data_IF_683241602368
#
_entry.id   IF_683241602368
#
_cell.length_a   1.000
_cell.length_b   1.000
_cell.length_c   1.000
_cell.angle_alpha   90.00
_cell.angle_beta   90.00
_cell.angle_gamma   90.00
#
_symmetry.space_group_name_H-M   'P 1'
#
loop_
_entity.id
_entity.type
_entity.pdbx_description
1 polymer ?
#
# COMPACT_ATOMS: atom_id res chain seq x y z
N UNK A 1 18.61 39.94 -30.61
CA UNK A 1 19.32 39.03 -31.47
C UNK A 1 18.87 37.61 -31.07
N UNK A 2 18.34 37.09 -32.10
CA UNK A 2 17.79 35.98 -31.60
C UNK A 2 17.96 35.23 -33.15
N UNK A 3 18.66 34.20 -32.99
CA UNK A 3 19.00 33.60 -34.08
C UNK A 3 19.26 31.98 -33.90
N UNK A 4 19.43 31.25 -33.00
CA UNK A 4 19.44 29.95 -32.68
C UNK A 4 18.27 29.11 -31.84
N UNK A 5 17.12 29.50 -32.27
CA UNK A 5 15.94 28.81 -31.67
C UNK A 5 14.85 28.10 -32.91
N UNK A 6 15.54 28.79 -34.05
CA UNK A 6 14.31 28.16 -35.55
C UNK A 6 14.61 26.66 -36.41
N UNK A 7 16.42 26.50 -35.95
CA UNK A 7 17.11 25.54 -36.49
C UNK A 7 16.62 23.74 -35.94
N UNK A 8 16.18 24.35 -34.60
CA UNK A 8 16.32 22.90 -34.38
C UNK A 8 14.46 22.35 -34.25
N UNK A 9 13.85 23.18 -34.64
CA UNK A 9 12.18 22.92 -34.56
C UNK A 9 11.76 22.36 -35.76
N UNK A 10 12.67 23.01 -36.87
CA UNK A 10 12.49 23.04 -38.75
C UNK A 10 13.11 21.44 -38.59
N UNK A 11 14.08 20.72 -38.33
CA UNK A 11 14.79 19.74 -38.59
C UNK A 11 13.75 18.46 -37.99
N UNK A 12 13.43 18.61 -36.30
CA UNK A 12 12.75 17.67 -36.01
C UNK A 12 10.87 17.53 -36.71
N UNK A 13 10.56 18.30 -37.50
CA UNK A 13 9.27 18.26 -37.95
C UNK A 13 9.73 17.36 -39.54
N UNK A 14 10.55 18.16 -40.50
CA UNK A 14 11.25 17.18 -41.48
C UNK A 14 11.49 15.69 -41.09
N UNK A 15 12.40 15.62 -40.14
CA UNK A 15 12.75 14.49 -39.76
C UNK A 15 10.99 13.40 -39.39
N UNK A 16 10.29 13.89 -38.68
CA UNK A 16 9.12 13.05 -38.36
C UNK A 16 8.22 12.89 -39.59
N UNK A 17 8.11 13.73 -40.47
CA UNK A 17 7.43 13.88 -42.22
C UNK A 17 8.45 12.76 -42.69
N UNK A 18 9.59 13.05 -43.08
CA UNK A 18 10.56 11.88 -43.77
C UNK A 18 10.23 10.66 -43.26
N UNK A 19 10.07 10.35 -41.82
CA UNK A 19 10.27 8.80 -41.46
C UNK A 19 8.87 8.35 -41.31
N UNK A 20 7.83 9.42 -41.25
CA UNK A 20 6.00 8.95 -41.76
C UNK A 20 6.33 8.55 -43.09
N UNK A 21 6.49 8.90 -44.01
CA UNK A 21 6.80 9.19 -45.45
C UNK A 21 7.68 7.21 -45.72
N UNK A 22 8.40 7.40 -45.07
CA UNK A 22 9.91 6.54 -45.44
C UNK A 22 8.68 4.91 -44.34
N UNK A 23 8.30 4.94 -43.72
CA UNK A 23 7.03 4.59 -42.74
C UNK A 23 5.87 3.61 -43.60
N UNK A 24 5.86 4.79 -44.48
CA UNK A 24 4.62 4.30 -45.01
C UNK A 24 4.91 3.99 -46.43
N UNK A 25 6.36 4.25 -47.35
CA UNK A 25 6.41 3.39 -48.21
C UNK A 25 6.91 2.22 -47.86
N UNK A 26 7.85 1.66 -46.57
CA UNK A 26 7.93 0.33 -46.27
C UNK A 26 6.65 -0.55 -46.24
N UNK A 27 5.40 0.45 -45.66
CA UNK A 27 4.24 -0.46 -45.13
C UNK A 27 3.74 -0.46 -47.10
N UNK A 28 3.28 -0.36 -47.69
CA UNK A 28 3.10 0.15 -48.66
C UNK A 28 3.85 -1.08 -50.36
N UNK A 29 5.22 -1.08 -49.89
CA UNK A 29 5.80 -1.79 -50.76
C UNK A 29 5.96 -3.22 -50.12
N UNK A 30 5.70 -3.31 -48.37
CA UNK A 30 5.88 -4.98 -48.16
C UNK A 30 4.79 -5.46 -48.09
N UNK A 31 3.32 -5.12 -48.38
CA UNK A 31 2.08 -6.02 -48.80
C UNK A 31 1.99 -6.15 -50.12
N UNK A 32 2.51 -5.56 -50.74
CA UNK A 32 2.39 -6.32 -52.58
C UNK A 32 2.95 -6.85 -52.87
N UNK A 33 4.61 -7.57 -51.89
CA UNK A 33 5.05 -8.23 -52.11
C UNK A 33 4.47 -9.75 -51.09
N UNK A 34 4.18 -9.61 -50.52
CA UNK A 34 3.40 -10.54 -49.11
C UNK A 34 2.44 -11.56 -49.85
N UNK A 35 2.80 -12.41 -51.09
CA UNK A 35 1.63 -13.59 -51.20
C UNK A 35 1.49 -14.71 -50.21
N UNK A 36 2.41 -14.78 -49.39
CA UNK A 36 2.21 -15.86 -48.73
C UNK A 36 1.46 -15.36 -46.93
N UNK A 37 0.12 -15.56 -46.94
CA UNK A 37 -0.76 -15.98 -45.85
C UNK A 37 -0.21 -16.08 -44.25
N UNK A 38 0.93 -16.97 -44.38
CA UNK A 38 1.80 -17.47 -43.25
C UNK A 38 2.65 -16.55 -42.66
N UNK A 39 2.71 -15.08 -43.24
CA UNK A 39 3.80 -13.68 -42.76
C UNK A 39 3.06 -12.79 -42.19
N UNK A 40 2.15 -12.86 -42.99
CA UNK A 40 0.65 -11.90 -41.92
C UNK A 40 0.46 -12.46 -40.79
N UNK A 41 -0.10 -13.90 -40.81
CA UNK A 41 -0.19 -14.67 -39.16
C UNK A 41 0.72 -14.30 -38.63
N UNK A 42 2.31 -14.50 -39.06
CA UNK A 42 3.18 -14.37 -37.64
C UNK A 42 3.38 -12.45 -37.42
N UNK A 43 3.09 -11.79 -38.20
CA UNK A 43 3.20 -10.35 -37.75
C UNK A 43 1.93 -9.95 -36.54
N UNK A 44 0.30 -10.30 -37.15
CA UNK A 44 -0.66 -10.47 -36.05
C UNK A 44 -0.05 -11.01 -34.95
N UNK A 45 0.46 -12.70 -34.84
CA UNK A 45 0.86 -13.19 -33.70
C UNK A 45 1.77 -11.94 -32.80
N UNK A 46 2.68 -11.76 -33.66
CA UNK A 46 3.85 -10.51 -32.74
C UNK A 46 3.17 -9.22 -32.35
N UNK A 47 2.17 -8.73 -32.68
CA UNK A 47 1.16 -7.60 -32.33
C UNK A 47 0.26 -7.98 -31.15
N UNK A 48 -0.55 -9.64 -31.35
CA UNK A 48 -0.93 -10.04 -30.35
C UNK A 48 -0.56 -10.65 -29.40
N UNK A 49 0.96 -10.48 -29.30
CA UNK A 49 1.70 -10.88 -28.06
C UNK A 49 2.36 -9.51 -27.24
N UNK A 50 2.05 -8.40 -27.25
CA UNK A 50 2.35 -7.86 -26.25
C UNK A 50 1.54 -8.13 -25.11
N UNK A 51 2.52 -9.16 -24.26
CA UNK A 51 2.73 -8.66 -23.47
C UNK A 51 2.94 -7.93 -22.68
N UNK A 52 2.31 -6.77 -21.89
CA UNK A 52 2.97 -6.06 -20.83
C UNK A 52 4.12 -6.61 -20.00
N UNK A 53 5.36 -6.29 -20.50
CA UNK A 53 6.29 -7.23 -19.47
C UNK A 53 6.38 -6.17 -18.72
N UNK A 54 5.76 -6.82 -17.34
CA UNK A 54 5.50 -6.37 -15.64
C UNK A 54 7.16 -6.43 -15.41
N UNK A 55 7.91 -5.64 -15.59
CA UNK A 55 9.04 -5.10 -14.88
C UNK A 55 8.66 -4.66 -13.44
N UNK A 56 9.59 -5.30 -12.53
CA UNK A 56 9.81 -4.75 -11.25
C UNK A 56 10.80 -3.59 -11.49
N UNK A 57 10.07 -2.89 -10.57
CA UNK A 57 11.01 -1.27 -10.48
C UNK A 57 11.39 -1.58 -8.65
N UNK A 58 12.36 -2.09 -8.60
CA UNK A 58 12.86 -2.27 -7.39
C UNK A 58 13.63 -0.85 -6.88
N UNK A 59 13.49 -0.20 -5.86
CA UNK A 59 14.34 1.07 -5.45
C UNK A 59 14.40 1.34 -3.72
N UNK A 60 14.52 2.83 -3.49
CA UNK A 60 14.34 3.24 -1.94
C UNK A 60 13.81 4.19 -2.09
N UNK A 61 12.77 3.78 -1.19
CA UNK A 61 11.51 5.02 -0.69
C UNK A 61 12.12 5.97 0.84
N UNK A 62 12.71 6.57 -0.07
CA UNK A 62 13.18 7.81 1.73
C UNK A 62 14.23 6.77 1.88
N UNK A 63 15.24 6.43 1.43
CA UNK A 63 16.77 4.94 2.17
C UNK A 63 15.66 3.94 2.68
N UNK A 64 14.64 3.83 2.77
CA UNK A 64 13.89 2.38 2.94
C UNK A 64 13.77 1.64 1.75
N UNK A 65 14.37 0.53 1.96
CA UNK A 65 14.84 -0.44 0.52
C UNK A 65 13.21 -1.53 -0.19
N UNK A 66 13.38 -1.02 -1.29
CA UNK A 66 11.97 -1.66 -2.08
C UNK A 66 12.12 -2.34 -2.95
N UNK A 67 12.32 -4.10 -2.52
CA UNK A 67 13.30 -4.59 -3.08
C UNK A 67 12.65 -6.20 -2.61
N UNK A 68 11.34 -6.17 -2.15
CA UNK A 68 11.15 -7.73 -1.31
C UNK A 68 12.49 -8.74 -0.42
N UNK A 69 13.42 -7.52 -0.05
CA UNK A 69 13.56 -8.24 1.33
C UNK A 69 13.44 -7.95 2.65
N UNK A 70 13.95 -7.88 3.56
CA UNK A 70 13.56 -7.50 4.78
C UNK A 70 14.47 -6.97 6.08
N UNK A 71 15.85 -7.37 5.86
CA UNK A 71 16.54 -6.62 6.67
C UNK A 71 17.29 -5.49 6.07
N UNK A 72 17.79 -4.66 6.72
CA UNK A 72 18.55 -3.52 6.74
C UNK A 72 20.16 -3.42 6.23
N UNK A 73 20.10 -3.40 5.54
CA UNK A 73 22.01 -2.88 4.82
C UNK A 73 21.49 -4.15 3.65
N UNK A 74 20.84 -4.89 3.62
CA UNK A 74 20.65 -5.96 2.42
C UNK A 74 20.57 -5.65 1.20
N UNK A 75 20.05 -4.42 0.65
CA UNK A 75 20.03 -3.62 -1.05
C UNK A 75 21.30 -3.24 -1.04
N UNK A 76 21.36 -2.30 -0.20
CA UNK A 76 22.74 -1.72 0.00
C UNK A 76 23.03 -1.44 0.97
N UNK A 77 24.47 -0.48 1.17
CA UNK A 77 25.28 -0.75 2.84
C UNK A 77 24.74 0.21 3.50
N UNK A 78 23.52 0.73 3.29
CA UNK A 78 23.14 2.15 4.03
C UNK A 78 21.58 2.22 4.19
N UNK A 79 20.77 1.05 3.86
CA UNK A 79 19.48 1.54 3.46
C UNK A 79 18.49 0.67 4.55
N UNK A 80 17.53 1.58 4.81
CA UNK A 80 16.63 1.32 5.85
C UNK A 80 15.98 -0.23 5.46
N UNK A 81 15.19 -1.05 6.81
CA UNK A 81 14.18 -1.95 5.86
C UNK A 81 13.31 -2.66 7.65
N UNK A 82 12.38 -3.34 7.52
CA UNK A 82 11.47 -3.62 7.97
C UNK A 82 12.44 -4.37 9.45
N UNK A 83 13.38 -5.15 9.10
CA UNK A 83 14.20 -5.76 10.39
C UNK A 83 15.64 -5.13 10.05
N UNK A 84 16.18 -5.04 11.78
CA UNK A 84 17.68 -4.94 11.85
C UNK A 84 18.70 -6.15 11.09
N UNK A 85 19.66 -5.70 9.75
CA UNK A 85 20.29 -6.34 9.15
C UNK A 85 22.14 -5.46 9.45
N UNK A 86 23.18 -5.66 8.82
CA UNK A 86 24.17 -5.36 9.19
C UNK A 86 24.04 -3.99 8.85
N UNK A 87 23.67 -2.88 8.66
CA UNK A 87 23.42 -1.73 8.33
C UNK A 87 21.76 -0.75 8.12
N UNK A 88 21.94 0.22 8.04
CA UNK A 88 20.87 1.27 8.51
C UNK A 88 20.03 0.75 9.86
N UNK A 89 18.41 1.33 9.71
CA UNK A 89 18.10 0.75 11.12
C UNK A 89 16.97 -0.22 9.92
N UNK A 90 16.35 -1.28 11.56
CA UNK A 90 14.98 -1.78 11.37
C UNK A 90 14.00 -1.09 12.04
N UNK A 91 12.57 -1.23 11.10
CA UNK A 91 11.74 -0.32 11.66
C UNK A 91 10.68 -0.80 12.20
N UNK A 92 10.74 -2.03 12.51
CA UNK A 92 9.58 -3.06 13.33
C UNK A 92 10.96 -3.74 14.68
N UNK A 93 10.41 -3.64 15.46
CA UNK A 93 10.27 -3.58 17.16
C UNK A 93 10.61 -5.33 17.10
N UNK A 94 11.92 -5.52 17.82
CA UNK A 94 12.77 -7.26 17.63
C UNK A 94 12.41 -7.68 19.37
N UNK A 95 12.19 -6.54 20.09
CA UNK A 95 12.33 -6.97 21.60
C UNK A 95 11.34 -8.04 22.12
N UNK A 96 10.84 -8.48 21.14
CA UNK A 96 10.14 -10.14 21.81
C UNK A 96 9.94 -11.26 20.81
N UNK A 97 11.32 -11.18 19.71
CA UNK A 97 11.45 -12.10 19.04
C UNK A 97 10.93 -13.46 19.51
N UNK A 98 11.85 -14.06 20.86
CA UNK A 98 12.03 -14.93 21.66
C UNK A 98 10.47 -15.40 21.87
N UNK A 99 9.56 -14.55 22.47
CA UNK A 99 8.16 -15.30 22.91
C UNK A 99 7.44 -15.44 21.53
N UNK A 100 7.27 -14.45 20.02
CA UNK A 100 6.78 -14.74 19.01
C UNK A 100 7.27 -16.23 18.33
N UNK A 101 8.84 -16.03 18.26
CA UNK A 101 9.45 -17.75 17.95
C UNK A 101 8.89 -18.85 18.63
N UNK A 102 8.47 -18.75 19.72
CA UNK A 102 7.91 -19.97 20.41
C UNK A 102 6.45 -20.16 19.96
N UNK A 103 5.64 -18.83 19.84
CA UNK A 103 4.31 -19.35 19.38
C UNK A 103 4.35 -19.80 18.10
N UNK A 104 4.99 -19.21 17.00
CA UNK A 104 5.21 -19.65 15.99
C UNK A 104 5.49 -21.39 15.88
N UNK A 105 6.94 -21.68 16.47
CA UNK A 105 7.13 -22.74 16.22
C UNK A 105 6.53 -23.66 17.15
N UNK A 106 5.41 -23.38 17.78
CA UNK A 106 4.12 -24.17 18.13
C UNK A 106 3.12 -24.62 17.24
N UNK A 107 2.94 -23.78 16.64
CA UNK A 107 2.01 -23.73 15.26
C UNK A 107 0.54 -23.20 16.09
N UNK A 108 0.80 -22.86 16.75
CA UNK A 108 -0.78 -22.18 17.64
C UNK A 108 -1.63 -21.40 16.75
N UNK A 109 -1.72 -21.14 15.37
CA UNK A 109 -2.30 -19.95 14.69
C UNK A 109 -3.14 -18.79 15.81
N UNK A 110 -1.59 -18.02 15.66
CA UNK A 110 -2.18 -16.73 16.61
C UNK A 110 -1.78 -16.02 15.96
N UNK A 111 -3.03 -14.49 15.84
CA UNK A 111 -2.46 -13.06 15.78
C UNK A 111 -1.49 -12.68 16.85
N UNK A 112 -0.81 -11.49 15.71
CA UNK A 112 -0.07 -10.62 16.65
C UNK A 112 0.46 -9.69 15.82
N UNK A 113 0.85 -8.26 16.68
CA UNK A 113 1.37 -7.04 15.79
C UNK A 113 3.05 -6.54 16.38
N UNK A 114 3.75 -6.29 15.85
CA UNK A 114 4.68 -5.49 16.32
C UNK A 114 5.27 -4.10 15.42
N UNK A 115 5.68 -2.84 16.43
CA UNK A 115 5.49 -1.65 16.13
C UNK A 115 6.68 -1.35 16.11
N UNK A 116 6.64 0.13 15.28
CA UNK A 116 8.12 0.95 15.51
C UNK A 116 8.58 0.93 16.88
N UNK A 117 9.97 0.54 16.86
CA UNK A 117 10.71 0.84 18.05
C UNK A 117 11.01 2.21 18.61
N UNK A 118 10.81 3.12 17.56
CA UNK A 118 10.63 4.25 17.25
C UNK A 118 9.73 5.19 17.94
N UNK A 119 10.00 6.41 18.20
CA UNK A 119 8.54 7.03 18.74
C UNK A 119 8.05 7.71 17.71
N UNK A 120 6.61 7.97 17.40
CA UNK A 120 5.97 8.55 16.61
C UNK A 120 6.83 10.35 16.10
N UNK A 121 6.80 10.54 15.10
CA UNK A 121 7.80 11.83 14.19
C UNK A 121 8.71 11.93 15.15
N UNK A 122 9.45 10.93 15.32
CA UNK A 122 11.24 11.15 15.57
C UNK A 122 12.27 11.25 14.21
N UNK A 123 13.04 12.03 14.43
CA UNK A 123 13.72 12.29 13.29
C UNK A 123 14.99 10.62 12.97
N UNK A 124 15.47 9.76 12.59
CA UNK A 124 16.09 8.92 13.09
C UNK A 124 17.06 9.11 11.56
N UNK A 125 18.43 9.63 11.71
CA UNK A 125 19.15 9.23 10.33
C UNK A 125 18.97 10.20 9.56
N UNK A 126 18.23 11.37 9.57
CA UNK A 126 18.09 12.51 8.83
C UNK A 126 16.34 11.94 8.20
N UNK A 127 15.58 10.79 8.45
CA UNK A 127 14.31 10.63 8.47
C UNK A 127 13.16 10.62 9.07
N UNK A 128 12.10 11.84 9.00
CA UNK A 128 10.92 11.83 9.86
C UNK A 128 10.15 10.43 9.54
N UNK A 129 10.11 9.75 11.10
CA UNK A 129 9.17 8.60 10.84
C UNK A 129 8.31 8.77 11.54
N UNK A 130 6.90 8.41 10.72
CA UNK A 130 5.70 8.41 11.36
C UNK A 130 5.41 7.19 12.51
N UNK A 131 5.30 5.72 11.68
CA UNK A 131 5.03 4.55 12.14
C UNK A 131 5.30 3.93 11.18
N UNK A 132 5.11 2.12 11.62
CA UNK A 132 5.51 1.25 11.32
C UNK A 132 4.26 -0.06 11.58
N UNK A 133 4.14 -0.98 11.27
CA UNK A 133 3.58 -2.08 11.57
C UNK A 133 4.23 -3.33 10.75
N UNK A 134 3.92 -4.51 11.57
CA UNK A 134 4.17 -5.69 11.60
C UNK A 134 3.35 -6.47 11.87
N UNK A 135 2.16 -7.24 11.46
CA UNK A 135 1.20 -8.41 11.52
C UNK A 135 1.24 -9.34 11.14
N UNK A 136 1.03 -10.93 11.99
CA UNK A 136 0.97 -12.12 12.04
C UNK A 136 -0.64 -11.83 11.60
N UNK A 137 -1.21 -13.12 10.83
CA UNK A 137 -2.45 -13.43 10.42
C UNK A 137 -2.92 -14.66 10.99
N UNK A 138 -4.31 -15.19 11.39
CA UNK A 138 -4.39 -16.55 11.44
C UNK A 138 -4.48 -16.54 9.57
N UNK A 139 -3.97 -18.30 9.48
CA UNK A 139 -3.89 -18.99 8.57
C UNK A 139 -4.17 -20.21 8.67
N UNK A 140 -4.46 -20.84 7.01
CA UNK A 140 -4.65 -22.43 7.14
C UNK A 140 -4.13 -23.61 7.97
N UNK A 141 -3.91 -23.91 8.80
CA UNK A 141 -2.75 -24.81 9.13
C UNK A 141 -3.71 -26.09 9.47
N UNK A 142 -2.55 -27.07 9.15
CA UNK A 142 -2.91 -28.60 9.22
C UNK A 142 -4.04 -28.56 10.56
N UNK A 143 -5.34 -28.90 10.46
CA UNK A 143 -6.45 -28.88 11.39
C UNK A 143 -6.55 -27.83 12.24
N UNK A 144 -6.16 -26.39 12.17
CA UNK A 144 -7.14 -25.24 11.73
C UNK A 144 -7.46 -24.42 10.79
N UNK A 145 -8.64 -24.21 11.06
CA UNK A 145 -8.80 -23.12 9.49
C UNK A 145 -8.44 -21.56 10.11
N UNK A 146 -8.83 -20.75 9.09
CA UNK A 146 -8.26 -19.34 9.14
C UNK A 146 -9.34 -18.84 9.49
N UNK A 147 -9.55 -17.86 10.66
CA UNK A 147 -10.60 -16.92 11.64
C UNK A 147 -10.72 -15.87 10.85
N UNK A 148 -9.93 -15.12 10.26
CA UNK A 148 -9.53 -13.98 9.31
C UNK A 148 -10.65 -14.15 7.79
N UNK A 149 -11.08 -15.11 7.62
CA UNK A 149 -11.83 -15.35 5.99
C UNK A 149 -13.16 -14.52 5.82
N UNK A 150 -13.50 -13.92 4.74
CA UNK A 150 -14.53 -13.41 3.98
C UNK A 150 -15.59 -14.54 4.29
N UNK A 151 -17.32 -14.11 4.13
CA UNK A 151 -17.78 -15.63 4.38
C UNK A 151 -18.50 -15.97 2.86
N UNK A 152 -18.13 -16.72 2.21
CA UNK A 152 -18.70 -16.59 0.85
C UNK A 152 -18.07 -15.98 -0.35
N UNK A 153 -19.37 -15.22 -0.75
CA UNK A 153 -18.96 -13.76 -2.01
C UNK A 153 -19.17 -12.48 -0.87
N UNK A 154 -19.43 -12.24 0.27
CA UNK A 154 -19.67 -11.70 0.85
C UNK A 154 -18.12 -10.15 0.86
N UNK A 155 -18.05 -9.24 0.59
CA UNK A 155 -17.47 -8.09 0.54
C UNK A 155 -16.59 -7.66 -0.70
N UNK A 156 -16.92 -7.08 -1.53
CA UNK A 156 -16.04 -6.06 -2.22
C UNK A 156 -15.25 -5.07 -1.82
N UNK A 157 -14.28 -4.32 -2.10
CA UNK A 157 -13.39 -3.21 -1.84
C UNK A 157 -14.21 -1.89 -1.79
N UNK A 158 -15.58 -1.84 -2.91
CA UNK A 158 -16.90 -0.48 -3.37
C UNK A 158 -17.87 -1.08 -1.91
N UNK A 159 -18.44 -2.05 -1.08
CA UNK A 159 -19.33 -2.49 -0.41
C UNK A 159 -19.21 -1.55 0.48
N UNK A 160 -20.12 -1.35 1.54
CA UNK A 160 -20.96 -0.50 2.81
C UNK A 160 -19.82 -2.08 3.90
N UNK A 161 -18.95 -1.85 4.76
CA UNK A 161 -18.29 -2.48 5.73
C UNK A 161 -19.31 -3.40 6.68
N UNK A 162 -20.43 -2.22 7.20
CA UNK A 162 -21.65 -2.80 8.13
C UNK A 162 -22.44 -3.57 7.78
N UNK A 163 -22.58 -3.56 6.66
CA UNK A 163 -23.97 -4.10 5.71
C UNK A 163 -23.20 -5.24 4.71
N UNK A 164 -22.52 -5.39 4.36
CA UNK A 164 -21.82 -6.61 3.87
C UNK A 164 -20.82 -6.98 3.32
N UNK A 165 -19.99 -6.95 4.38
CA UNK A 165 -18.40 -7.66 5.02
C UNK A 165 -19.54 -8.18 6.11
N UNK A 166 -18.86 -9.54 5.90
CA UNK A 166 -18.95 -10.46 6.80
C UNK A 166 -18.13 -11.48 6.64
N UNK A 167 -17.46 -12.05 7.79
CA UNK A 167 -16.65 -12.75 8.29
C UNK A 167 -16.41 -14.45 9.15
N UNK A 168 -16.11 -15.17 8.98
CA UNK A 168 -16.35 -16.81 9.56
C UNK A 168 -15.50 -17.20 9.43
N UNK A 169 -14.79 -18.36 10.27
CA UNK A 169 -13.58 -19.27 10.49
C UNK A 169 -13.74 -20.32 8.98
N UNK A 170 -13.20 -20.13 8.35
CA UNK A 170 -12.87 -20.70 7.02
C UNK A 170 -11.99 -21.43 6.30
N UNK A 171 -12.09 -21.85 5.21
CA UNK A 171 -10.30 -22.38 4.80
C UNK A 171 -10.23 -21.27 3.08
N UNK A 172 -9.37 -21.19 3.12
CA UNK A 172 -9.14 -19.98 2.17
C UNK A 172 -7.73 -20.87 1.24
N UNK A 173 -7.41 -20.76 0.12
CA UNK A 173 -6.29 -21.00 -0.93
C UNK A 173 -5.32 -20.40 -0.54
N UNK A 174 -4.51 -21.01 -0.38
CA UNK A 174 -2.80 -20.49 -0.06
C UNK A 174 -2.84 -19.59 -1.01
N UNK A 175 -2.83 -19.18 -1.77
CA UNK A 175 -2.54 -17.66 -2.57
C UNK A 175 -3.34 -16.50 -2.10
N UNK A 176 -4.07 -16.51 -1.26
CA UNK A 176 -5.15 -15.68 -0.81
C UNK A 176 -5.26 -15.75 0.37
N UNK A 177 -4.76 -16.89 1.26
CA UNK A 177 -4.53 -16.42 2.77
C UNK A 177 -3.22 -16.04 2.84
N UNK A 178 -3.43 -14.94 3.74
CA UNK A 178 -2.61 -13.99 4.83
C UNK A 178 -1.74 -14.40 5.09
N UNK A 179 -0.13 -13.98 5.74
CA UNK A 179 0.13 -14.81 6.51
C UNK A 179 1.05 -13.37 7.51
N UNK A 180 1.48 -12.24 6.57
CA UNK A 180 2.62 -11.15 7.09
C UNK A 180 1.94 -10.13 6.60
N UNK A 181 2.16 -9.41 7.36
CA UNK A 181 1.76 -7.85 6.20
C UNK A 181 2.43 -6.87 6.92
N UNK A 182 2.93 -5.78 6.17
CA UNK A 182 3.89 -4.42 6.76
C UNK A 182 3.54 -3.25 6.16
N UNK A 183 3.35 -2.56 7.20
CA UNK A 183 3.14 -0.81 6.67
C UNK A 183 3.97 0.32 7.67
N UNK A 184 4.77 0.87 6.44
CA UNK A 184 5.36 2.14 7.35
C UNK A 184 5.29 3.32 6.57
N UNK A 185 5.25 4.31 6.99
CA UNK A 185 5.27 5.70 6.74
C UNK A 185 5.90 6.31 7.33
N UNK A 186 6.43 7.22 6.12
CA UNK A 186 7.90 8.09 6.66
C UNK A 186 7.99 9.26 5.36
N UNK A 187 9.04 10.55 5.97
CA UNK A 187 9.54 11.54 4.94
C UNK A 187 10.70 11.07 4.82
N UNK A 188 10.94 11.98 3.23
CA UNK A 188 11.69 11.70 2.81
C UNK A 188 12.66 13.09 3.39
N UNK A 189 13.01 12.86 4.49
CA UNK A 189 13.32 14.34 5.42
C UNK A 189 13.31 14.32 6.51
N UNK A 190 13.32 15.85 7.29
CA UNK A 190 13.25 15.95 8.89
C UNK A 190 12.27 16.61 9.16
N UNK A 191 11.36 17.03 8.10
CA UNK A 191 10.05 18.09 8.42
C UNK A 191 9.15 17.32 7.71
N UNK A 192 7.47 17.62 7.95
CA UNK A 192 6.35 17.29 7.52
C UNK A 192 6.10 18.35 6.27
N UNK A 193 6.84 18.92 5.75
CA UNK A 193 7.38 19.48 4.06
C UNK A 193 8.37 18.43 3.00
N UNK A 194 8.48 17.53 3.55
CA UNK A 194 9.59 16.63 2.93
C UNK A 194 8.24 15.56 2.18
N UNK A 195 8.91 14.84 1.47
CA UNK A 195 8.33 14.10 0.48
C UNK A 195 7.63 12.70 1.71
N UNK A 196 6.29 12.21 1.78
CA UNK A 196 5.66 11.04 2.41
C UNK A 196 5.62 9.97 1.67
N UNK A 197 6.14 9.08 2.22
CA UNK A 197 6.20 7.86 1.78
C UNK A 197 5.91 6.55 2.09
N UNK A 198 4.43 6.26 1.71
CA UNK A 198 3.95 4.78 2.23
C UNK A 198 4.45 3.53 0.94
N UNK A 199 5.20 2.88 2.36
CA UNK A 199 5.58 1.38 2.40
C UNK A 199 4.78 0.19 2.40
N UNK A 200 4.59 -0.51 1.54
CA UNK A 200 3.82 -1.87 2.00
C UNK A 200 4.25 -2.71 1.39
N UNK A 201 3.92 -4.04 2.22
CA UNK A 201 4.53 -5.51 1.82
C UNK A 201 3.41 -6.42 2.46
N UNK A 202 3.62 -7.87 1.74
CA UNK A 202 3.18 -8.82 2.56
C UNK A 202 3.72 -10.06 1.66
N UNK A 203 3.31 -11.13 2.41
CA UNK A 203 3.28 -12.31 2.44
C UNK A 203 1.75 -13.54 2.51
N UNK A 204 1.52 -14.12 1.79
CA UNK A 204 0.87 -15.23 1.77
C UNK A 204 1.55 -16.73 2.26
N UNK A 205 0.67 -17.52 2.20
CA UNK A 205 0.79 -18.94 2.55
C UNK A 205 1.47 -19.64 1.51
N UNK A 206 0.93 -19.22 0.03
CA UNK A 206 1.19 -20.09 -1.01
C UNK A 206 2.29 -19.14 -1.76
N UNK A 207 2.92 -19.97 -2.79
CA UNK A 207 4.21 -19.28 -3.38
C UNK A 207 3.57 -19.09 -5.18
N UNK A 208 2.60 -19.70 -5.52
CA UNK A 208 2.24 -19.98 -6.70
C UNK A 208 1.33 -19.30 -7.00
N UNK A 209 0.73 -18.97 -8.86
CA UNK A 209 -0.74 -18.25 -8.88
C UNK A 209 -0.01 -17.17 -8.68
N UNK A 210 -1.70 -16.37 -8.67
CA UNK A 210 -1.21 -14.68 -8.78
C UNK A 210 -1.87 -14.40 -7.53
N UNK A 211 -1.23 -13.34 -6.43
CA UNK A 211 -1.47 -12.73 -5.35
C UNK A 211 -2.60 -11.62 -5.49
N UNK A 212 -3.83 -11.20 -5.24
CA UNK A 212 -4.22 -10.24 -5.39
C UNK A 212 -4.50 -9.48 -4.07
N UNK A 213 -4.10 -8.29 -3.60
CA UNK A 213 -4.07 -7.74 -2.30
C UNK A 213 -4.61 -6.44 -2.18
N UNK A 214 -4.60 -6.11 -1.38
CA UNK A 214 -5.52 -4.48 -0.99
C UNK A 214 -4.98 -4.00 0.43
N UNK A 215 -4.44 -2.70 0.48
CA UNK A 215 -4.40 -1.85 1.52
C UNK A 215 -5.32 -0.95 1.85
N UNK A 216 -5.97 -0.94 2.99
CA UNK A 216 -6.96 0.45 3.15
C UNK A 216 -6.27 0.84 4.20
N UNK A 217 -6.19 2.10 3.92
CA UNK A 217 -6.32 3.15 5.26
C UNK A 217 -6.84 4.00 5.58
N UNK A 218 -7.80 3.99 6.47
CA UNK A 218 -8.94 4.87 7.19
C UNK A 218 -8.57 6.03 8.00
N UNK A 219 -8.68 7.38 7.60
CA UNK A 219 -8.80 8.02 8.49
C UNK A 219 -9.54 8.14 9.67
N UNK A 220 -10.57 7.47 9.48
CA UNK A 220 -11.33 7.38 11.08
C UNK A 220 -11.42 5.74 11.35
N UNK A 221 -11.69 5.84 12.80
CA UNK A 221 -11.72 4.37 13.43
C UNK A 221 -13.03 3.37 12.47
N UNK A 222 -12.17 2.15 12.42
CA UNK A 222 -12.27 1.48 11.85
C UNK A 222 -12.08 -0.22 12.61
N UNK A 223 -13.30 -1.09 13.28
CA UNK A 223 -13.39 -2.11 14.01
C UNK A 223 -13.91 -3.13 13.98
N UNK A 224 -13.59 -4.39 13.59
CA UNK A 224 -14.68 -5.66 13.64
C UNK A 224 -15.97 -5.05 14.71
N UNK A 225 -17.16 -5.39 14.70
CA UNK A 225 -18.28 -5.39 15.65
C UNK A 225 -18.29 -6.04 16.09
N UNK A 226 -17.32 -7.18 16.37
CA UNK A 226 -17.69 -8.42 17.44
C UNK A 226 -18.54 -9.41 17.08
N UNK A 227 -19.48 -9.59 16.17
CA UNK A 227 -20.68 -10.03 15.64
C UNK A 227 -20.58 -10.73 14.35
N UNK A 228 -19.29 -10.50 13.62
CA UNK A 228 -19.02 -11.22 12.44
C UNK A 228 -19.04 -10.14 11.53
N UNK A 229 -19.04 -8.88 11.42
CA UNK A 229 -18.82 -8.05 10.76
C UNK A 229 -17.98 -7.20 11.10
N UNK A 230 -17.86 -5.42 10.50
CA UNK A 230 -17.12 -4.63 10.77
C UNK A 230 -18.03 -3.10 11.05
N UNK A 231 -17.84 -2.40 11.50
CA UNK A 231 -17.94 -0.99 11.98
C UNK A 231 -17.99 0.25 10.63
N UNK A 232 -18.96 1.02 10.35
CA UNK A 232 -18.10 2.10 9.40
C UNK A 232 -16.87 2.70 9.76
N UNK A 233 -16.50 3.52 8.74
CA UNK A 233 -15.30 4.60 9.17
C UNK A 233 -16.03 5.79 9.34
N UNK A 234 -16.87 5.99 7.95
CA UNK A 234 -17.91 6.81 7.88
C UNK A 234 -18.96 6.94 7.93
N UNK A 235 -19.87 7.90 7.87
CA UNK A 235 -21.65 7.89 7.31
C UNK A 235 -21.82 6.74 6.77
N UNK A 236 -23.22 6.05 7.16
CA UNK A 236 -23.95 5.17 6.21
C UNK A 236 -24.15 5.86 4.89
N UNK A 237 -24.18 7.05 5.00
CA UNK A 237 -24.83 7.79 3.45
C UNK A 237 -23.50 8.07 2.67
N UNK A 238 -22.97 7.77 2.87
CA UNK A 238 -21.09 7.66 1.91
C UNK A 238 -20.96 6.52 1.89
N UNK A 239 -21.92 5.09 1.77
CA UNK A 239 -20.99 3.96 1.60
C UNK A 239 -20.31 3.64 2.81
N UNK A 240 -20.74 4.16 4.36
CA UNK A 240 -19.62 3.67 5.25
C UNK A 240 -18.36 3.86 5.58
N UNK A 241 -17.68 4.47 4.40
CA UNK A 241 -16.50 5.45 4.14
C UNK A 241 -15.96 6.60 4.35
N UNK A 242 -15.10 7.44 5.08
CA UNK A 242 -14.37 8.27 4.92
C UNK A 242 -14.31 9.31 4.06
N UNK A 243 -14.63 10.13 3.50
CA UNK A 243 -14.70 11.18 2.32
C UNK A 243 -13.61 12.11 1.66
N UNK A 244 -12.86 11.74 0.93
CA UNK A 244 -11.93 13.12 0.31
C UNK A 244 -12.62 13.96 0.02
N UNK A 245 -13.03 15.51 0.14
CA UNK A 245 -13.17 16.85 -0.48
C UNK A 245 -12.30 17.75 -0.83
N UNK A 246 -13.10 18.19 -1.97
CA UNK A 246 -11.90 18.93 -2.63
C UNK A 246 -13.12 20.59 -2.74
N UNK A 247 -12.30 21.78 -2.70
CA UNK A 247 -13.20 22.99 -3.20
C UNK A 247 -13.23 22.97 -4.95
N UNK A 248 -14.07 24.24 -5.04
CA UNK A 248 -14.52 24.04 -6.09
C UNK A 248 -13.63 24.63 -7.10
N UNK A 249 -12.26 25.00 -6.90
CA UNK A 249 -11.11 24.97 -7.77
C UNK A 249 -9.97 23.67 -7.91
N UNK A 250 -10.48 22.43 -7.06
CA UNK A 250 -9.99 21.14 -6.81
C UNK A 250 -8.89 21.48 -6.07
N UNK A 251 -8.59 22.32 -5.15
CA UNK A 251 -7.46 21.70 -3.89
C UNK A 251 -8.47 20.63 -3.04
N UNK A 252 -7.07 20.17 -2.59
CA UNK A 252 -8.19 18.96 -1.66
C UNK A 252 -8.22 19.56 -0.49
N UNK A 253 -9.29 19.65 0.71
CA UNK A 253 -9.67 20.37 1.59
C UNK A 253 -10.09 19.28 3.00
N UNK A 254 -10.70 18.25 2.19
CA UNK A 254 -10.05 16.88 3.79
C UNK A 254 -9.79 15.67 2.94
N UNK A 255 -8.89 14.92 3.76
CA UNK A 255 -8.50 13.47 3.60
C UNK A 255 -9.17 12.86 3.85
N UNK A 256 -9.58 11.62 3.41
CA UNK A 256 -10.40 10.25 4.13
C UNK A 256 -9.82 9.03 3.81
N UNK A 257 -10.24 7.67 3.22
CA UNK A 257 -9.79 6.49 2.98
C UNK A 257 -9.33 6.34 2.31
N UNK A 258 -7.90 5.90 2.16
CA UNK A 258 -7.27 5.35 0.76
C UNK A 258 -6.99 4.32 0.81
N UNK A 259 -7.25 4.27 -0.68
CA UNK A 259 -6.53 2.32 -1.17
C UNK A 259 -5.69 2.01 -1.80
N UNK A 260 -4.49 1.10 -1.58
CA UNK A 260 -3.51 0.89 -2.48
C UNK A 260 -3.55 -0.63 -2.52
N UNK A 261 -3.80 -0.89 -4.26
CA UNK A 261 -4.13 -2.30 -4.13
C UNK A 261 -3.10 -2.65 -5.48
N UNK A 262 -2.43 -3.87 -5.26
CA UNK A 262 -1.67 -4.60 -6.25
C UNK A 262 -1.57 -5.97 -6.15
N UNK A 263 -0.78 -6.75 -7.15
CA UNK A 263 -0.94 -8.36 -7.75
C UNK A 263 0.32 -8.22 -7.67
N UNK A 264 0.60 -9.78 -7.49
CA UNK A 264 1.90 -10.38 -7.84
C UNK A 264 2.01 -11.81 -8.24
N UNK A 265 2.92 -12.37 -8.65
CA UNK A 265 3.08 -13.52 -9.08
C UNK A 265 4.78 -14.13 -9.33
N UNK A 266 5.17 -15.18 -8.71
CA UNK A 266 6.76 -15.38 -9.04
C UNK A 266 7.58 -14.25 -8.66
N UNK A 267 8.03 -13.62 -9.71
CA UNK A 267 9.29 -12.36 -9.48
C UNK A 267 8.84 -10.82 -9.85
N UNK A 268 7.30 -10.72 -10.41
CA UNK A 268 6.56 -9.77 -10.70
C UNK A 268 5.30 -9.01 -9.76
N UNK A 269 5.27 -7.53 -9.78
CA UNK A 269 4.24 -7.02 -9.29
C UNK A 269 3.53 -6.18 -10.43
N UNK A 270 2.27 -6.52 -10.74
CA UNK A 270 1.67 -5.95 -11.42
C UNK A 270 0.17 -5.23 -10.80
N UNK A 271 -0.01 -4.26 -11.65
CA UNK A 271 -1.59 -3.73 -11.49
C UNK A 271 -1.40 -3.02 -10.09
N UNK A 272 -0.40 -2.04 -9.78
CA UNK A 272 -0.10 -1.27 -8.69
C UNK A 272 -1.45 0.16 -8.86
N UNK A 273 -2.67 0.11 -7.56
CA UNK A 273 -3.54 0.95 -7.89
C UNK A 273 -3.57 1.84 -6.87
N UNK A 274 -3.98 3.18 -6.68
CA UNK A 274 -3.98 4.11 -5.74
C UNK A 274 -5.67 4.60 -6.05
N UNK A 275 -6.37 4.80 -4.84
CA UNK A 275 -7.47 5.09 -5.18
C UNK A 275 -8.12 5.71 -4.07
N UNK A 276 -9.10 6.64 -4.03
CA UNK A 276 -9.19 7.53 -2.41
C UNK A 276 -10.76 7.63 -2.59
N UNK A 277 -11.72 7.48 -1.46
CA UNK A 277 -12.98 7.57 -1.40
C UNK A 277 -13.96 8.86 -1.78
N UNK A 278 -14.33 8.99 -2.43
CA UNK A 278 -14.96 10.20 -2.61
C UNK A 278 -16.49 10.19 -3.84
N UNK A 279 -16.96 11.20 -3.77
CA UNK A 279 -18.48 11.47 -4.28
C UNK A 279 -18.43 11.26 -5.50
N UNK A 280 -19.42 10.70 -6.43
CA UNK A 280 -19.25 10.63 -7.80
C UNK A 280 -19.26 11.79 -8.21
N UNK A 281 -19.67 12.67 -7.60
CA UNK A 281 -19.99 14.24 -8.23
C UNK A 281 -18.77 14.83 -8.50
N UNK A 282 -17.75 14.50 -7.32
CA UNK A 282 -16.86 15.07 -7.68
C UNK A 282 -15.60 14.63 -8.49
N UNK A 283 -15.48 13.51 -8.43
CA UNK A 283 -14.72 12.66 -9.66
C UNK A 283 -15.59 13.22 -11.17
N UNK A 284 -16.55 13.00 -11.11
CA UNK A 284 -16.87 13.62 -12.68
C UNK A 284 -16.62 15.53 -12.75
N UNK A 285 -16.93 16.23 -11.68
CA UNK A 285 -16.97 17.67 -11.91
C UNK A 285 -16.03 18.46 -11.68
N UNK A 286 -15.09 17.90 -10.25
CA UNK A 286 -13.95 18.38 -10.17
C UNK A 286 -12.14 17.73 -10.33
N UNK A 287 -11.40 19.07 -11.38
CA UNK A 287 -9.64 18.44 -11.62
C UNK A 287 -9.32 18.97 -10.68
N UNK A 288 -8.71 17.58 -10.10
CA UNK A 288 -8.01 17.80 -8.55
C UNK A 288 -6.57 18.91 -9.45
N UNK A 289 -5.73 20.33 -8.85
CA UNK A 289 -4.81 20.38 -8.88
C UNK A 289 -3.50 19.93 -8.60
N UNK A 290 -3.35 18.76 -8.14
CA UNK A 290 -2.04 18.39 -7.84
C UNK A 290 -1.90 16.37 -8.47
N UNK A 291 -2.98 16.02 -8.66
CA UNK A 291 -3.47 14.80 -9.25
C UNK A 291 -4.25 14.54 -10.61
N UNK A 292 -4.50 13.70 -10.89
CA UNK A 292 -5.37 12.91 -11.93
C UNK A 292 -6.10 12.09 -11.92
N UNK A 293 -7.38 12.18 -12.36
CA UNK A 293 -7.99 10.89 -12.41
C UNK A 293 -7.46 9.97 -13.18
N UNK A 294 -7.74 8.30 -12.70
CA UNK A 294 -7.46 7.35 -13.49
C UNK A 294 -9.09 7.09 -14.22
N UNK A 295 -9.34 6.00 -15.10
CA UNK A 295 -10.31 5.72 -15.06
C UNK A 295 -11.67 5.19 -14.71
N UNK A 296 -11.24 4.48 -13.99
CA UNK A 296 -11.73 3.79 -13.17
C UNK A 296 -12.25 4.82 -11.74
N UNK A 297 -13.85 4.37 -11.30
CA UNK A 297 -14.53 4.63 -10.08
C UNK A 297 -15.51 3.43 -9.83
N UNK A 298 -15.18 2.68 -8.55
CA UNK A 298 -16.29 1.58 -8.19
C UNK A 298 -16.68 1.90 -6.53
N UNK A 299 -17.85 1.48 -6.21
CA UNK A 299 -18.51 1.70 -5.32
C UNK A 299 -20.06 0.34 -5.02
N UNK A 300 -20.48 0.59 -4.52
CA UNK A 300 -21.67 -0.69 -4.06
C UNK A 300 -22.71 -0.56 -4.96
N UNK A 301 -23.23 -1.53 -5.70
CA UNK A 301 -23.55 -2.12 -6.66
C UNK A 301 -23.77 -1.39 -8.11
N UNK A 302 -24.48 -0.79 -8.29
CA UNK A 302 -24.60 -0.58 -10.02
C UNK A 302 -24.86 1.19 -9.54
N UNK A 303 -24.02 2.07 -10.43
CA UNK A 303 -23.90 3.71 -10.68
C UNK A 303 -23.92 3.83 -9.54
N UNK A 304 -23.02 3.46 -8.26
CA UNK A 304 -23.02 4.23 -6.67
C UNK A 304 -22.63 5.71 -6.85
N UNK A 305 -23.36 6.35 -5.73
CA UNK A 305 -23.11 7.82 -5.44
C UNK A 305 -21.56 8.08 -4.97
N UNK A 306 -20.86 7.37 -4.16
CA UNK A 306 -19.59 7.25 -3.16
C UNK A 306 -19.10 6.06 -4.03
N UNK A 307 -17.53 6.33 -3.87
CA UNK A 307 -16.64 5.34 -4.65
C UNK A 307 -15.03 5.49 -4.17
N UNK A 308 -14.33 4.38 -4.48
CA UNK A 308 -13.07 4.60 -4.73
C UNK A 308 -12.69 4.93 -6.58
N UNK A 309 -12.31 6.26 -6.44
CA UNK A 309 -11.99 6.91 -7.75
C UNK A 309 -10.58 6.51 -7.78
N UNK A 310 -9.74 6.40 -8.71
CA UNK A 310 -8.33 5.84 -9.06
C UNK A 310 -7.98 7.14 -9.52
N UNK A 311 -6.45 6.84 -9.34
CA UNK A 311 -5.83 8.32 -9.26
C UNK A 311 -4.64 7.43 -10.49
N UNK A 312 -4.10 8.22 -11.43
CA UNK A 312 -2.93 8.19 -12.25
C UNK A 312 -1.59 8.45 -11.24
N UNK A 313 -0.96 7.26 -11.27
CA UNK A 313 0.36 7.29 -10.52
C UNK A 313 1.45 7.77 -11.25
N UNK A 314 2.19 9.15 -10.99
CA UNK A 314 3.14 9.51 -11.33
C UNK A 314 4.32 8.88 -11.90
N UNK A 315 5.13 9.13 -13.15
CA UNK A 315 6.64 8.27 -12.87
C UNK A 315 7.75 9.08 -11.79
N UNK A 316 7.90 7.89 -11.34
CA UNK A 316 9.06 8.04 -10.23
C UNK A 316 8.04 8.31 -8.72
N UNK A 317 6.58 8.37 -8.54
CA UNK A 317 6.06 7.55 -7.71
C UNK A 317 5.82 6.90 -6.73
N UNK A 318 6.44 5.75 -7.59
CA UNK A 318 6.60 4.38 -7.58
C UNK A 318 7.69 3.55 -7.14
N UNK A 319 8.30 2.31 -6.11
CA UNK A 319 8.88 1.21 -6.33
C UNK A 319 7.92 0.35 -6.08
N UNK A 320 8.54 -0.96 -6.17
CA UNK A 320 7.39 -2.42 -6.10
C UNK A 320 8.75 -2.98 -6.79
N UNK A 321 8.48 -4.87 -6.03
CA UNK A 321 9.46 -6.00 -6.11
C UNK A 321 8.52 -7.12 -5.63
N UNK A 322 8.86 -8.12 -5.86
CA UNK A 322 8.65 -9.75 -5.92
C UNK A 322 9.79 -10.22 -5.22
N UNK A 323 9.91 -11.03 -4.20
CA UNK A 323 10.88 -12.32 -4.04
C UNK A 323 10.91 -13.19 -5.28
N UNK A 324 12.17 -13.17 -6.26
CA UNK A 324 12.57 -13.78 -7.18
C UNK A 324 13.23 -15.31 -6.70
N UNK A 325 13.77 -15.43 -5.10
CA UNK A 325 14.44 -16.18 -4.77
C UNK A 325 13.36 -16.34 -3.32
N UNK A 326 14.04 -17.46 -2.85
CA UNK A 326 13.74 -17.93 -0.57
C UNK A 326 14.30 -16.41 -0.29
N UNK A 327 13.83 -16.10 0.63
CA UNK A 327 14.47 -14.69 1.30
C UNK A 327 13.94 -14.99 2.89
N UNK A 328 15.44 -14.58 3.52
CA UNK A 328 15.06 -14.82 4.80
C UNK A 328 13.75 -13.98 5.68
N UNK A 329 12.70 -14.86 6.40
CA UNK A 329 11.33 -13.97 6.93
C UNK A 329 11.76 -13.74 7.97
N UNK A 330 10.58 -13.06 9.14
CA UNK A 330 11.22 -12.18 9.88
C UNK A 330 11.70 -13.03 11.42
N UNK A 331 12.30 -12.20 12.31
CA UNK A 331 12.89 -13.04 13.14
C UNK A 331 12.12 -13.93 14.39
N UNK A 332 10.84 -13.99 14.03
CA UNK A 332 9.73 -14.74 14.51
C UNK A 332 9.77 -15.71 13.56
N UNK A 333 10.00 -16.19 12.36
CA UNK A 333 9.44 -16.81 11.56
C UNK A 333 8.57 -16.74 11.41
N UNK A 334 7.87 -17.44 9.80
CA UNK A 334 6.85 -17.12 9.18
C UNK A 334 6.15 -18.51 9.02
N UNK A 335 5.03 -18.50 8.48
CA UNK A 335 3.98 -19.63 7.55
C UNK A 335 4.05 -19.64 5.85
N UNK A 336 4.73 -21.11 5.21
CA UNK A 336 4.68 -21.16 4.60
C UNK A 336 3.98 -22.80 4.14
N UNK A 337 3.41 -22.86 2.78
CA UNK A 337 2.41 -23.95 2.54
C UNK A 337 1.81 -24.29 3.85
N UNK A 338 1.37 -23.74 4.88
CA UNK A 338 1.07 -23.85 6.19
C UNK A 338 1.50 -24.92 7.20
N UNK A 339 3.28 -24.54 6.99
CA UNK A 339 4.27 -25.59 7.65
C UNK A 339 4.95 -24.22 8.04
N UNK A 340 5.82 -24.22 9.43
CA UNK A 340 6.74 -23.30 9.91
C UNK A 340 8.14 -23.38 8.89
N UNK A 341 8.39 -21.85 8.41
CA UNK A 341 9.30 -21.62 7.50
C UNK A 341 10.09 -20.61 8.11
N UNK A 342 11.63 -20.57 8.19
CA UNK A 342 12.54 -19.41 8.45
C UNK A 342 12.51 -18.77 7.25
N UNK A 343 11.98 -18.69 6.13
CA UNK A 343 12.02 -17.96 4.37
C UNK A 343 10.52 -18.03 4.50
N UNK A 344 10.20 -16.48 3.38
CA UNK A 344 9.60 -16.72 2.36
C UNK A 344 9.93 -17.46 1.60
N UNK A 345 9.22 -18.17 1.02
CA UNK A 345 9.69 -18.96 -0.50
C UNK A 345 9.67 -17.80 -1.89
N UNK A 346 10.12 -18.18 -2.77
CA UNK A 346 10.22 -17.49 -4.16
C UNK A 346 8.45 -17.28 -4.61
N UNK A 347 8.15 -16.18 -4.47
CA UNK A 347 6.74 -15.93 -5.04
C UNK A 347 5.79 -15.48 -4.08
N UNK A 348 6.17 -15.62 -2.67
CA UNK A 348 5.23 -15.61 -1.67
C UNK A 348 5.08 -14.23 -1.27
N UNK A 349 6.05 -13.51 -0.93
CA UNK A 349 6.10 -12.20 -0.95
C UNK A 349 6.39 -10.93 -1.87
N UNK A 350 6.00 -9.71 -1.67
CA UNK A 350 6.12 -8.19 -2.59
C UNK A 350 5.57 -7.17 -1.51
N UNK A 351 6.65 -6.46 -2.41
CA UNK A 351 6.34 -5.06 -1.35
C UNK A 351 6.37 -3.98 -2.09
N UNK A 352 6.10 -2.99 -2.11
CA UNK A 352 5.03 -1.74 -2.93
C UNK A 352 5.42 -0.28 -2.10
N UNK A 353 5.54 0.76 -2.47
CA UNK A 353 6.53 2.05 -1.87
C UNK A 353 5.79 3.11 -3.24
N UNK A 354 5.13 3.68 -2.08
CA UNK A 354 4.60 4.82 -2.90
C UNK A 354 4.60 6.34 -2.49
N UNK A 355 4.97 7.32 -3.49
CA UNK A 355 4.85 8.90 -2.55
C UNK A 355 3.67 9.37 -2.98
N UNK A 356 3.29 9.77 -1.63
CA UNK A 356 2.01 10.34 -1.45
C UNK A 356 2.46 11.65 -1.82
N UNK A 357 3.01 12.80 -1.84
CA UNK A 357 3.60 13.56 -1.79
C UNK A 357 3.60 13.85 -3.23
N UNK A 358 4.44 12.90 -3.95
CA UNK A 358 4.39 13.28 -5.90
C UNK A 358 2.90 12.86 -6.22
N UNK A 359 2.27 12.24 -5.85
CA UNK A 359 1.26 11.57 -5.88
C UNK A 359 0.32 12.83 -6.20
N UNK A 360 -0.05 13.71 -4.85
CA UNK A 360 -0.48 14.96 -4.67
C UNK A 360 -1.36 14.91 -3.62
N UNK A 361 -1.74 13.26 -2.87
CA UNK A 361 -2.64 13.11 -2.03
C UNK A 361 -1.91 13.08 -0.58
N UNK A 362 -0.59 13.43 -0.12
CA UNK A 362 -0.25 13.78 0.84
C UNK A 362 -0.93 14.75 2.03
N UNK A 363 -1.40 14.41 2.90
CA UNK A 363 -2.49 14.77 3.74
C UNK A 363 -1.82 16.06 4.64
N UNK A 364 -0.71 16.36 4.84
CA UNK A 364 0.08 17.10 5.36
C UNK A 364 -0.12 18.60 4.68
N UNK A 365 -0.28 18.62 3.58
CA UNK A 365 -0.49 19.23 2.22
C UNK A 365 -1.88 20.21 2.26
N UNK A 366 -2.31 20.08 3.14
CA UNK A 366 -3.93 20.21 3.53
C UNK A 366 -4.31 21.06 4.76
N UNK A 367 -3.77 20.12 5.42
CA UNK A 367 -3.48 20.37 7.19
C UNK A 367 -2.44 21.30 7.47
N UNK A 368 -2.54 22.34 8.21
CA UNK A 368 -1.52 22.98 8.39
C UNK A 368 -1.25 22.73 10.30
N UNK A 369 -1.86 21.54 10.40
CA UNK A 369 -1.08 20.72 11.74
C UNK A 369 -0.65 19.14 11.21
N UNK A 370 1.27 19.21 11.54
CA UNK A 370 1.59 17.98 11.42
C UNK A 370 1.15 16.99 12.25
N UNK A 371 0.40 17.24 13.60
CA UNK A 371 -0.23 16.32 14.16
C UNK A 371 -0.95 15.57 13.71
N UNK A 372 -1.93 16.20 12.86
CA UNK A 372 -3.36 15.23 12.04
C UNK A 372 -2.24 14.42 10.96
N UNK A 373 -2.70 12.72 12.19
CA UNK A 373 -2.01 11.53 11.11
C UNK A 373 -3.31 11.49 10.15
N UNK A 374 -2.95 11.37 9.26
CA UNK A 374 -3.52 10.94 8.02
C UNK A 374 -4.35 10.00 7.76
N UNK A 375 -4.18 9.02 8.90
CA UNK A 375 -4.72 7.60 8.82
C UNK A 375 -4.83 7.42 10.24
N UNK A 376 -5.74 6.43 10.85
CA UNK A 376 -5.58 5.77 12.53
C UNK A 376 -5.79 4.19 12.15
N UNK A 377 -5.68 3.68 10.86
CA UNK A 377 -6.19 2.26 11.14
C UNK A 377 -5.89 2.01 9.68
N UNK A 378 -5.19 0.38 9.90
CA UNK A 378 -4.79 -0.15 8.33
C UNK A 378 -5.13 -1.46 7.93
N UNK A 379 -6.05 -1.86 7.19
CA UNK A 379 -6.85 -3.29 6.80
C UNK A 379 -6.21 -3.81 5.57
N UNK A 380 -5.63 -5.01 6.15
CA UNK A 380 -5.07 -5.56 4.99
C UNK A 380 -6.26 -6.44 4.28
N UNK A 381 -6.26 -7.07 3.33
CA UNK A 381 -7.32 -8.12 2.51
C UNK A 381 -6.64 -8.59 0.79
N UNK A 382 -7.08 -9.56 0.57
CA UNK A 382 -7.05 -10.57 -1.03
C UNK A 382 -8.01 -10.75 -1.32
N UNK A 383 -8.05 -10.70 -2.53
CA UNK A 383 -9.21 -10.85 -3.86
C UNK A 383 -9.06 -12.25 -4.33
N UNK A 384 -10.09 -12.75 -4.76
CA UNK A 384 -10.98 -13.69 -5.60
C UNK A 384 -9.98 -13.18 -7.37
N UNK A 385 -9.73 -12.35 -7.89
CA UNK A 385 -9.47 -12.06 -9.20
C UNK A 385 -8.75 -10.41 -9.18
N UNK A 386 -8.05 -9.89 -9.99
CA UNK A 386 -7.22 -8.55 -10.49
C UNK A 386 -8.51 -7.63 -10.13
N UNK A 387 -9.83 -7.85 -10.39
CA UNK A 387 -10.92 -7.00 -10.84
C UNK A 387 -10.87 -6.01 -8.81
N UNK A 388 -11.22 -5.19 -9.19
CA UNK A 388 -11.35 -4.09 -8.00
C UNK A 388 -13.01 -4.44 -7.02
N UNK A 389 -14.05 -5.01 -8.11
CA UNK A 389 -15.12 -5.75 -7.77
C UNK A 389 -15.04 -7.08 -7.39
N UNK A 390 -14.09 -7.76 -7.08
CA UNK A 390 -13.74 -8.80 -7.06
C UNK A 390 -14.19 -9.43 -5.83
N UNK A 391 -14.71 -10.36 -5.25
CA UNK A 391 -14.94 -10.97 -4.40
C UNK A 391 -13.46 -11.11 -3.00
N UNK A 392 -13.46 -10.72 -1.64
CA UNK A 392 -12.87 -10.60 -0.91
C UNK A 392 -12.66 -12.14 -0.49
N UNK A 393 -11.95 -12.43 0.31
CA UNK A 393 -11.09 -13.74 0.35
C UNK A 393 -10.63 -13.53 2.01
N UNK A 394 -9.83 -13.01 1.87
CA UNK A 394 -8.95 -12.95 3.13
C UNK A 394 -8.92 -11.87 3.90
N UNK A 395 -8.55 -11.04 5.45
CA UNK A 395 -8.12 -10.68 5.66
C UNK A 395 -7.19 -10.09 6.72
N UNK A 396 -6.27 -8.92 7.32
CA UNK A 396 -5.53 -9.26 8.30
C UNK A 396 -6.02 -7.50 9.29
N UNK A 397 -5.98 -7.87 10.29
CA UNK A 397 -6.61 -6.09 10.85
C UNK A 397 -7.78 -6.35 11.23
N UNK A 398 -8.21 -4.96 11.72
CA UNK A 398 -7.87 -3.67 11.67
C UNK A 398 -6.86 -3.27 12.61
N UNK A 399 -5.29 -2.81 12.04
CA UNK A 399 -4.40 -2.21 12.85
C UNK A 399 -4.29 -0.94 13.58
N UNK A 400 -4.14 -0.30 14.63
CA UNK A 400 -3.77 1.30 14.76
C UNK A 400 -2.27 1.53 13.55
N UNK A 401 -2.59 2.91 12.72
CA UNK A 401 -1.62 3.22 12.01
C UNK A 401 -1.47 4.86 11.97
N UNK A 402 -0.56 5.01 12.84
CA UNK A 402 -0.73 6.21 12.90
C UNK A 402 -1.38 7.14 14.12
N UNK A 403 -2.63 6.36 14.41
CA UNK A 403 -3.62 6.39 15.20
C UNK A 403 -2.40 6.49 16.77
N UNK A 404 -2.80 7.87 17.46
CA UNK A 404 -1.97 7.43 19.15
C UNK A 404 -2.48 6.29 19.39
N UNK A 405 -1.25 5.65 19.91
CA UNK A 405 -1.49 4.49 20.86
C UNK A 405 -2.00 5.11 22.09
N UNK A 406 -3.44 5.04 22.21
CA UNK A 406 -4.26 5.58 23.98
C UNK A 406 -3.43 6.29 24.07
N UNK A 407 -3.07 7.73 24.19
CA UNK A 407 -2.19 8.00 25.57
C UNK A 407 -2.90 8.25 26.57
N UNK A 408 -2.72 7.45 27.95
CA UNK A 408 -3.26 7.85 29.07
C UNK A 408 -3.04 9.40 29.06
N UNK A 409 -4.09 9.83 29.03
CA UNK A 409 -4.08 11.26 29.06
C UNK A 409 -5.08 11.37 30.70
N UNK A 410 -4.69 10.27 31.56
CA UNK A 410 -4.32 10.60 32.90
C UNK A 410 -3.32 11.06 33.29
N UNK A 411 -3.10 12.44 33.66
CA UNK A 411 -2.54 12.76 34.40
C UNK A 411 -1.94 11.65 35.65
N UNK A 412 -0.74 11.51 36.06
CA UNK A 412 -0.93 10.91 37.72
C UNK A 412 -1.01 11.57 38.43
N UNK A 413 -2.35 11.41 39.10
CA UNK A 413 -2.84 12.03 40.39
C UNK A 413 -1.55 12.34 41.52
N UNK A 414 -0.67 11.42 41.47
CA UNK A 414 0.83 11.36 42.38
C UNK A 414 1.67 12.56 41.54
N UNK A 415 1.17 12.99 40.37
CA UNK A 415 2.43 13.82 40.27
C UNK A 415 1.93 14.49 38.63
N UNK A 416 0.99 15.47 39.64
CA UNK A 416 0.37 16.43 38.22
C UNK A 416 1.00 17.75 37.76
N UNK A 417 2.51 17.72 37.68
CA UNK A 417 3.07 19.04 37.78
C UNK A 417 2.57 20.22 37.88
N UNK A 418 2.93 20.42 39.24
CA UNK A 418 2.20 21.75 39.69
C UNK A 418 2.94 22.96 38.56
N UNK A 419 2.28 24.45 38.60
CA UNK A 419 2.81 25.52 38.35
C UNK A 419 3.50 26.31 39.23
N UNK A 420 4.76 26.80 38.51
CA UNK A 420 6.12 27.85 39.65
C UNK A 420 5.23 29.10 39.57
N UNK A 421 4.27 29.74 39.89
CA UNK A 421 4.33 31.10 39.61
C UNK A 421 5.87 31.91 39.25
N UNK A 422 5.62 32.12 38.41
CA UNK A 422 6.78 32.94 37.21
C UNK A 422 7.24 32.34 36.09
N UNK A 423 7.03 30.94 35.99
CA UNK A 423 7.17 30.22 34.63
C UNK A 423 5.75 30.17 33.70
N UNK A 424 6.01 31.07 32.22
CA UNK A 424 4.66 31.12 31.50
C UNK A 424 4.69 30.44 30.59
N UNK A 425 5.68 29.07 30.26
CA UNK A 425 5.41 28.36 29.56
C UNK A 425 5.81 26.84 30.28
N UNK A 426 4.98 25.50 29.76
CA UNK A 426 5.56 23.75 30.46
C UNK A 426 5.71 23.46 29.29
N UNK A 427 6.16 23.21 28.68
CA UNK A 427 6.79 21.34 28.20
C UNK A 427 6.21 20.38 28.85
N UNK A 428 4.85 20.21 28.21
CA UNK A 428 4.44 18.66 28.92
C UNK A 428 5.28 17.01 27.93
N UNK A 429 5.96 16.13 28.43
CA UNK A 429 6.09 14.88 28.34
C UNK A 429 5.37 14.11 28.18
N UNK A 430 4.62 13.55 27.12
CA UNK A 430 3.93 12.76 27.62
C UNK A 430 4.66 11.10 27.51
N UNK A 431 3.39 10.85 28.56
CA UNK A 431 3.98 9.27 28.90
C UNK A 431 4.01 8.57 27.77
N UNK A 432 5.25 7.75 27.90
CA UNK A 432 5.18 6.46 26.65
C UNK A 432 4.10 5.82 26.92
N UNK A 433 3.47 4.97 25.96
CA UNK A 433 2.38 4.20 26.14
C UNK A 433 2.79 3.00 26.60
N UNK A 434 2.66 2.06 27.33
CA UNK A 434 2.78 0.91 27.93
C UNK A 434 2.92 0.17 26.49
N UNK A 435 4.05 -0.56 26.67
CA UNK A 435 4.07 -1.76 25.40
C UNK A 435 3.26 -2.99 25.50
N UNK A 436 1.96 -2.86 24.97
CA UNK A 436 1.05 -3.69 24.67
C UNK A 436 1.35 -4.34 23.67
#
# INVERSE_FOLDING_TARGET
MNTNCILTKGFIASFKKSLGAFLNLLFIYSFRTLKDKSIIYLILLCFASSTALFAQNPGQASNFSVKAELYSGAFNSISDDWFQGPSGIGNIDESQTAFWRAITNGQTNQIFSARSPYAQYEVVNGYLLYDAVYARDYVSLSGSKDKTTFTGSSGKNGDNPSTSWFVEEGSVTSSVDIVDSYAHLRREGTTINDDLWLITALATTGNTGTHYVDFELYAEPFEEDGSGGFQNSGPNSTGGHTVWTFDGAGNLTSSGDLYLGFAYSGSDVAGVDVRIWVSKNDYKNITPVKFSWGSEFDGAGNDPDYGYASIIIPVGAKFDSANSNNVIGPPWKTFSNSNVSSVYESGAFAEVGINLSVIGIDPSLNSNNPCDAPFSKIFVKSRSSASFNSTLKDFQGPYYFLGSPIVDTTIKVSDPGYFLCGEDTKMLSPLNPYPG
#
